data_IF_038795350292
#
_entry.id   IF_038795350292
#
_cell.length_a   1.000
_cell.length_b   1.000
_cell.length_c   1.000
_cell.angle_alpha   90.00
_cell.angle_beta   90.00
_cell.angle_gamma   90.00
#
_symmetry.space_group_name_H-M   'P 1'
#
loop_
_entity.id
_entity.type
_entity.pdbx_description
1 polymer ?
#
# COMPACT_ATOMS: atom_id res chain seq x y z
N UNK A 1 -60.57 1.74 50.18
CA UNK A 1 -58.93 2.01 49.86
C UNK A 1 -58.29 1.42 50.58
N UNK A 2 -57.64 0.66 49.81
CA UNK A 2 -55.88 -0.06 50.29
C UNK A 2 -54.95 0.14 49.38
N UNK A 3 -53.78 0.12 50.07
CA UNK A 3 -52.67 0.36 49.68
C UNK A 3 -51.44 0.23 48.92
N UNK A 4 -50.54 1.03 48.21
CA UNK A 4 -49.16 0.61 47.54
C UNK A 4 -48.70 -0.47 47.62
N UNK A 5 -48.19 -1.01 46.59
CA UNK A 5 -47.18 -1.94 46.13
C UNK A 5 -46.28 -2.05 45.81
N UNK A 6 -45.21 -1.36 46.58
CA UNK A 6 -44.06 -1.13 46.25
C UNK A 6 -43.38 -2.30 45.63
N UNK A 7 -42.87 -2.38 43.96
CA UNK A 7 -41.86 -3.34 43.55
C UNK A 7 -40.66 -2.85 44.07
N UNK A 8 -40.06 -4.08 44.43
CA UNK A 8 -38.24 -4.42 44.82
C UNK A 8 -37.95 -5.21 43.17
N UNK A 9 -37.13 -4.24 42.87
CA UNK A 9 -36.49 -4.58 41.75
C UNK A 9 -35.07 -5.68 42.36
N UNK A 10 -35.07 -6.76 41.72
CA UNK A 10 -33.93 -7.93 42.18
C UNK A 10 -33.01 -7.04 41.18
N UNK A 11 -31.94 -7.12 41.36
CA UNK A 11 -30.58 -6.38 40.23
C UNK A 11 -29.64 -8.59 40.82
N UNK A 12 -29.87 -8.94 39.20
CA UNK A 12 -28.67 -10.23 39.50
C UNK A 12 -27.69 -10.06 39.20
N UNK A 13 -26.61 -9.93 39.82
CA UNK A 13 -25.52 -9.47 39.17
C UNK A 13 -24.56 -10.61 38.77
N UNK A 14 -24.79 -11.40 37.45
CA UNK A 14 -24.00 -12.23 37.03
C UNK A 14 -22.51 -12.12 36.39
N UNK A 15 -21.99 -12.07 37.67
CA UNK A 15 -20.19 -12.05 37.33
C UNK A 15 -19.64 -12.78 36.18
N UNK A 16 -18.86 -12.67 34.69
CA UNK A 16 -18.40 -13.52 34.87
C UNK A 16 -17.27 -12.35 33.49
N UNK A 17 -15.93 -12.38 34.62
CA UNK A 17 -14.76 -12.07 33.96
C UNK A 17 -14.51 -11.46 32.64
N UNK A 18 -14.21 -10.01 32.86
CA UNK A 18 -13.40 -9.51 31.70
C UNK A 18 -12.04 -9.15 31.24
N UNK A 19 -12.14 -9.65 29.56
CA UNK A 19 -10.76 -9.12 29.00
C UNK A 19 -11.51 -8.10 28.09
N UNK A 20 -11.72 -6.85 28.78
CA UNK A 20 -12.65 -5.62 28.46
C UNK A 20 -10.92 -4.88 26.81
N UNK A 21 -11.75 -4.45 25.89
CA UNK A 21 -10.71 -3.40 25.08
C UNK A 21 -12.04 -2.97 24.31
N UNK A 22 -12.18 -2.22 25.51
CA UNK A 22 -13.44 -0.26 24.58
C UNK A 22 -12.15 0.31 23.54
N UNK A 23 -13.12 0.80 22.95
CA UNK A 23 -12.53 1.39 21.98
C UNK A 23 -13.87 2.25 22.41
N UNK A 24 -13.53 3.54 22.53
CA UNK A 24 -14.39 4.99 22.79
C UNK A 24 -14.12 5.73 21.25
N UNK A 25 -15.42 6.11 20.57
CA UNK A 25 -15.43 6.99 20.00
C UNK A 25 -15.75 8.33 20.54
N UNK A 26 -14.65 9.02 20.16
CA UNK A 26 -14.59 10.82 20.84
C UNK A 26 -15.75 11.04 19.70
N UNK A 27 -17.27 11.14 20.54
CA UNK A 27 -18.42 12.41 20.20
C UNK A 27 -17.33 13.60 20.81
N UNK A 28 -17.43 14.95 20.45
CA UNK A 28 -16.85 15.93 20.51
C UNK A 28 -18.51 16.40 20.81
N UNK A 29 -18.75 17.11 21.21
CA UNK A 29 -20.17 17.59 21.79
C UNK A 29 -19.31 19.22 21.32
N UNK A 30 -20.18 19.58 20.71
CA UNK A 30 -20.00 21.33 20.67
C UNK A 30 -21.51 21.81 21.12
N UNK A 31 -21.26 22.97 21.97
CA UNK A 31 -22.91 24.03 22.39
C UNK A 31 -22.93 24.76 21.22
N UNK A 32 -24.17 24.70 20.60
CA UNK A 32 -24.46 25.70 19.81
C UNK A 32 -25.01 27.11 20.91
N UNK A 33 -23.65 28.19 20.64
CA UNK A 33 -24.38 29.56 20.78
C UNK A 33 -23.39 30.18 20.17
N UNK A 34 -24.23 31.65 19.56
CA UNK A 34 -23.83 32.61 19.35
C UNK A 34 -23.05 32.86 17.92
N UNK A 35 -24.31 33.44 17.38
CA UNK A 35 -24.35 34.29 15.77
C UNK A 35 -23.46 35.87 16.43
N UNK A 36 -22.57 35.97 15.52
CA UNK A 36 -22.63 37.45 14.64
C UNK A 36 -21.43 37.90 14.74
N UNK A 37 -21.08 38.37 13.18
CA UNK A 37 -20.63 39.35 12.03
C UNK A 37 -18.81 39.75 12.12
N UNK A 38 -18.25 39.86 11.03
CA UNK A 38 -17.42 40.42 10.61
C UNK A 38 -17.03 40.33 9.26
N UNK A 39 -17.00 41.32 8.31
CA UNK A 39 -16.67 41.48 6.77
C UNK A 39 -15.07 41.16 6.36
N UNK A 40 -15.16 40.90 5.64
CA UNK A 40 -13.97 41.10 4.62
C UNK A 40 -12.63 42.15 4.75
N UNK A 41 -11.74 41.19 4.22
CA UNK A 41 -10.54 42.50 3.59
C UNK A 41 -9.96 40.84 2.40
N UNK A 42 -9.32 41.32 1.43
CA UNK A 42 -8.33 40.95 0.37
C UNK A 42 -7.19 41.22 0.48
N UNK A 43 -6.20 39.91 0.28
CA UNK A 43 -5.02 40.72 -0.90
C UNK A 43 -4.33 38.92 -1.00
N UNK A 44 -3.88 38.93 -2.66
CA UNK A 44 -3.18 38.28 -3.14
C UNK A 44 -1.59 38.58 -2.70
N UNK A 45 -0.53 37.49 -2.82
CA UNK A 45 0.78 37.70 -3.72
C UNK A 45 1.23 35.74 -4.05
N UNK A 46 1.37 35.98 -5.43
CA UNK A 46 1.99 34.66 -5.68
C UNK A 46 3.54 34.47 -5.61
N UNK A 47 3.77 33.28 -4.71
CA UNK A 47 4.81 33.08 -5.05
C UNK A 47 5.55 32.28 -5.86
N UNK A 48 6.74 32.62 -6.40
CA UNK A 48 7.30 32.42 -7.38
C UNK A 48 8.26 31.12 -7.28
N UNK A 49 8.14 29.78 -7.52
CA UNK A 49 9.63 29.12 -6.48
C UNK A 49 9.71 28.22 -8.33
N UNK A 50 10.74 28.51 -8.68
CA UNK A 50 11.41 28.01 -9.95
C UNK A 50 11.64 26.41 -9.43
N UNK A 51 10.98 25.47 -10.28
CA UNK A 51 11.65 23.94 -9.75
C UNK A 51 13.14 23.73 -10.24
N UNK A 52 13.91 23.10 -9.22
CA UNK A 52 15.33 23.10 -9.46
C UNK A 52 15.35 21.51 -10.23
N UNK A 53 16.31 22.09 -11.32
CA UNK A 53 16.09 20.98 -12.77
C UNK A 53 17.43 19.93 -12.32
N UNK A 54 17.78 20.49 -10.81
CA UNK A 54 19.24 18.98 -10.88
C UNK A 54 18.67 17.67 -10.81
N UNK A 55 17.84 17.31 -10.26
CA UNK A 55 16.94 16.05 -9.47
C UNK A 55 16.33 15.26 -10.95
N UNK A 56 15.92 16.18 -11.75
CA UNK A 56 15.02 15.42 -13.13
C UNK A 56 16.26 15.07 -14.26
N UNK A 57 16.89 15.42 -14.02
CA UNK A 57 18.52 15.38 -14.91
C UNK A 57 19.29 14.38 -14.48
N UNK A 58 19.49 13.77 -12.93
CA UNK A 58 19.72 12.84 -12.65
C UNK A 58 19.08 11.48 -12.83
N UNK A 59 17.53 11.33 -12.19
CA UNK A 59 16.27 10.27 -12.92
C UNK A 59 16.63 10.08 -14.47
N UNK A 60 16.74 10.66 -15.38
CA UNK A 60 16.67 10.72 -16.56
C UNK A 60 18.39 9.69 -16.81
N UNK A 61 19.26 10.32 -15.95
CA UNK A 61 20.56 9.59 -16.04
C UNK A 61 20.44 8.34 -16.14
N UNK A 62 20.08 8.17 -15.02
CA UNK A 62 19.79 6.17 -14.10
C UNK A 62 18.85 5.39 -15.14
N UNK A 63 17.58 6.31 -15.92
CA UNK A 63 17.15 5.89 -16.89
C UNK A 63 18.08 5.47 -17.94
N UNK A 64 18.55 6.13 -18.75
CA UNK A 64 19.36 5.96 -19.75
C UNK A 64 20.43 5.16 -19.58
N UNK A 65 20.79 4.81 -17.85
CA UNK A 65 21.74 3.87 -17.62
C UNK A 65 21.47 2.53 -17.62
N UNK A 66 19.93 2.45 -17.26
CA UNK A 66 19.20 0.93 -17.19
C UNK A 66 18.95 0.79 -18.82
N UNK A 67 18.40 1.63 -19.24
CA UNK A 67 18.45 1.05 -20.72
C UNK A 67 19.72 1.04 -21.62
N UNK A 68 20.88 1.45 -21.37
CA UNK A 68 22.53 1.31 -21.91
C UNK A 68 22.31 -0.12 -21.28
N UNK A 69 22.18 -0.59 -20.25
CA UNK A 69 22.58 -1.86 -19.84
C UNK A 69 21.78 -3.09 -20.55
N UNK A 70 20.38 -3.13 -20.48
CA UNK A 70 19.45 -3.78 -21.09
C UNK A 70 19.95 -3.59 -23.01
N UNK A 71 20.21 -2.64 -23.35
CA UNK A 71 20.86 -2.60 -25.10
C UNK A 71 22.06 -3.29 -24.86
N UNK A 72 22.95 -3.23 -24.29
CA UNK A 72 24.34 -3.56 -23.89
C UNK A 72 24.21 -5.33 -23.95
N UNK A 73 23.08 -5.62 -23.03
CA UNK A 73 23.64 -6.91 -22.34
C UNK A 73 22.48 -7.65 -23.54
N UNK A 74 21.53 -7.32 -23.92
CA UNK A 74 20.76 -8.01 -25.53
C UNK A 74 21.47 -7.99 -27.05
N UNK A 75 22.53 -6.76 -27.27
CA UNK A 75 23.00 -6.89 -28.38
C UNK A 75 24.53 -7.61 -27.88
N UNK A 76 25.12 -8.16 -27.00
CA UNK A 76 26.49 -8.86 -27.04
C UNK A 76 25.60 -10.27 -27.18
N UNK A 77 25.09 -10.61 -26.88
CA UNK A 77 24.30 -11.85 -27.15
C UNK A 77 24.09 -12.06 -28.31
N UNK A 78 23.12 -11.06 -28.88
CA UNK A 78 23.14 -11.30 -30.00
C UNK A 78 23.75 -10.76 -31.33
N UNK A 79 25.00 -11.05 -31.36
CA UNK A 79 25.82 -10.56 -32.21
C UNK A 79 26.65 -11.61 -32.28
N UNK A 80 26.93 -12.04 -30.79
CA UNK A 80 27.57 -14.08 -30.86
C UNK A 80 26.79 -14.50 -31.52
N UNK A 81 25.47 -14.93 -31.45
CA UNK A 81 24.97 -15.95 -31.99
C UNK A 81 24.47 -15.89 -33.68
N UNK A 82 24.91 -14.80 -34.22
CA UNK A 82 24.68 -14.18 -35.92
C UNK A 82 25.30 -15.02 -36.71
N UNK A 83 26.77 -15.12 -36.38
CA UNK A 83 28.04 -14.97 -37.33
C UNK A 83 28.37 -16.28 -36.72
N UNK A 84 28.16 -17.02 -36.68
CA UNK A 84 28.86 -18.57 -36.80
C UNK A 84 28.23 -19.61 -38.05
N UNK A 85 28.20 -19.40 -39.08
CA UNK A 85 27.66 -20.01 -40.46
C UNK A 85 29.22 -19.35 -41.15
N UNK A 86 30.15 -20.58 -40.81
CA UNK A 86 31.55 -21.23 -42.14
C UNK A 86 32.56 -20.35 -41.18
N UNK A 87 33.36 -21.39 -41.54
CA UNK A 87 34.38 -21.31 -41.69
C UNK A 87 35.79 -21.48 -40.31
N UNK A 88 36.49 -22.17 -40.23
CA UNK A 88 37.53 -22.48 -39.01
C UNK A 88 38.59 -21.30 -39.65
N UNK A 89 39.07 -20.46 -38.93
CA UNK A 89 40.10 -19.86 -38.56
C UNK A 89 40.71 -20.16 -37.58
N UNK A 90 41.94 -20.41 -37.62
CA UNK A 90 42.40 -20.07 -35.87
C UNK A 90 42.61 -18.50 -35.51
N UNK A 91 42.22 -18.15 -34.31
CA UNK A 91 41.64 -16.86 -33.89
C UNK A 91 42.97 -16.64 -33.35
N UNK A 92 44.12 -16.14 -33.59
CA UNK A 92 45.67 -16.14 -32.94
C UNK A 92 44.99 -14.87 -31.78
N UNK A 93 45.33 -15.80 -30.42
CA UNK A 93 45.16 -14.63 -29.33
C UNK A 93 46.33 -13.57 -29.68
N UNK A 94 45.93 -12.60 -30.10
CA UNK A 94 46.02 -11.26 -30.12
C UNK A 94 46.81 -10.53 -28.49
N UNK A 95 47.80 -11.11 -27.68
CA UNK A 95 48.04 -10.33 -26.66
C UNK A 95 47.23 -9.02 -26.27
N UNK A 96 46.57 -8.90 -25.47
CA UNK A 96 45.92 -7.56 -25.57
C UNK A 96 47.19 -6.99 -24.75
N UNK A 97 47.55 -5.77 -24.45
CA UNK A 97 48.08 -4.74 -24.05
C UNK A 97 47.95 -4.86 -22.51
N UNK A 98 49.12 -4.85 -22.28
CA UNK A 98 49.08 -4.67 -20.74
C UNK A 98 48.81 -3.27 -20.28
N UNK A 99 48.92 -1.83 -20.73
CA UNK A 99 48.12 -1.42 -20.20
C UNK A 99 46.42 -1.23 -20.54
N UNK A 100 46.36 -1.51 -21.54
CA UNK A 100 44.65 -1.02 -21.93
C UNK A 100 43.63 -2.32 -20.58
N UNK A 101 45.00 -3.59 -20.55
CA UNK A 101 44.25 -4.37 -19.66
C UNK A 101 44.17 -3.80 -18.11
N UNK A 102 45.18 -3.48 -17.87
CA UNK A 102 45.71 -2.34 -16.81
C UNK A 102 44.26 -1.19 -16.13
N UNK A 103 43.96 -0.91 -17.45
CA UNK A 103 42.84 0.91 -17.46
C UNK A 103 41.25 -0.18 -17.50
N UNK A 104 41.10 -1.51 -18.06
CA UNK A 104 39.84 -2.31 -17.92
C UNK A 104 39.71 -2.72 -16.02
N UNK A 105 41.12 -3.09 -15.84
CA UNK A 105 40.62 -3.28 -14.73
C UNK A 105 40.38 -2.46 -13.64
N UNK A 106 41.39 -0.97 -13.87
CA UNK A 106 40.70 -0.03 -12.45
C UNK A 106 39.19 0.65 -13.22
N UNK A 107 38.28 0.48 -14.19
CA UNK A 107 37.33 1.19 -14.74
C UNK A 107 36.34 -0.43 -13.83
N UNK A 108 36.87 -1.44 -14.08
CA UNK A 108 35.79 -2.14 -13.32
C UNK A 108 35.81 -1.91 -11.48
N UNK A 109 36.66 -2.15 -11.03
CA UNK A 109 36.80 -1.92 -9.93
C UNK A 109 36.41 -0.31 -9.21
N UNK A 110 36.14 0.96 -9.84
CA UNK A 110 35.59 1.96 -9.79
C UNK A 110 34.18 1.43 -9.49
N UNK A 111 33.50 0.55 -10.55
CA UNK A 111 32.60 0.64 -10.99
C UNK A 111 32.02 -0.84 -9.78
N UNK A 112 32.39 -1.14 -9.72
CA UNK A 112 32.39 -2.30 -7.93
C UNK A 112 32.19 -1.30 -7.05
N UNK A 113 32.99 -0.49 -6.57
CA UNK A 113 32.81 0.26 -5.31
C UNK A 113 31.45 1.49 -5.07
N UNK A 114 31.21 2.12 -6.68
CA UNK A 114 30.00 2.72 -7.25
C UNK A 114 28.86 1.57 -6.95
N UNK A 115 28.85 0.37 -7.15
CA UNK A 115 27.88 -0.18 -6.84
C UNK A 115 27.53 -0.80 -5.41
N UNK A 116 28.66 -1.01 -4.72
CA UNK A 116 28.64 -1.32 -3.35
C UNK A 116 28.43 -0.24 -2.56
N UNK A 117 28.59 1.30 -3.28
CA UNK A 117 28.00 2.61 -2.25
C UNK A 117 26.51 2.80 -2.73
N UNK A 118 26.20 2.39 -3.55
CA UNK A 118 24.53 2.62 -4.37
C UNK A 118 23.68 1.53 -3.18
N UNK A 119 24.67 0.56 -3.27
CA UNK A 119 23.93 -0.66 -2.64
C UNK A 119 23.70 -0.27 -1.31
N UNK A 120 24.66 0.41 -0.54
CA UNK A 120 24.91 1.09 0.46
C UNK A 120 24.05 2.30 0.92
N UNK A 121 23.85 3.39 0.34
CA UNK A 121 22.62 3.82 -0.34
C UNK A 121 21.31 3.33 -0.49
N UNK A 122 20.97 2.67 -1.04
CA UNK A 122 19.66 1.74 -1.13
C UNK A 122 19.26 0.78 0.03
N UNK A 123 20.66 0.32 1.14
CA UNK A 123 20.47 0.26 2.54
C UNK A 123 19.53 0.98 3.23
N UNK A 124 19.12 2.52 2.50
CA UNK A 124 18.30 2.88 3.19
C UNK A 124 16.73 1.91 3.62
N UNK A 125 16.47 1.63 4.72
CA UNK A 125 15.76 1.10 5.63
C UNK A 125 14.92 0.01 4.64
N UNK A 126 15.50 -1.50 4.48
CA UNK A 126 14.92 -2.41 4.02
C UNK A 126 13.43 -2.55 4.65
N UNK A 127 13.43 -2.44 5.86
CA UNK A 127 12.23 -2.60 6.49
C UNK A 127 11.57 -1.02 6.85
N UNK A 128 10.63 -0.51 6.30
CA UNK A 128 9.74 0.47 6.58
C UNK A 128 8.67 0.31 7.96
N UNK A 129 8.99 0.91 8.95
CA UNK A 129 8.31 0.68 9.80
C UNK A 129 6.95 0.81 10.19
N UNK A 130 5.70 -0.09 11.02
CA UNK A 130 4.58 0.81 10.77
C UNK A 130 4.53 1.67 11.66
N UNK A 131 3.55 3.02 11.41
CA UNK A 131 3.43 3.78 12.24
C UNK A 131 2.14 4.17 12.96
N UNK A 132 1.90 3.55 14.42
CA UNK A 132 0.66 3.52 14.93
C UNK A 132 0.86 4.30 15.88
N UNK A 133 -0.23 5.40 16.88
CA UNK A 133 -0.74 6.09 17.52
C UNK A 133 -2.31 5.61 17.89
N UNK A 134 -2.45 5.33 19.11
CA UNK A 134 -3.75 5.12 20.05
C UNK A 134 -4.52 4.12 18.87
N UNK A 135 -3.59 2.75 18.30
CA UNK A 135 -4.24 1.94 17.74
C UNK A 135 -4.30 2.38 16.55
N UNK A 136 -4.25 3.24 15.91
CA UNK A 136 -4.36 3.72 14.67
C UNK A 136 -3.23 4.12 13.59
N UNK A 137 -3.34 3.93 12.32
CA UNK A 137 -2.07 3.95 11.60
C UNK A 137 -2.17 5.52 10.65
N UNK A 138 -0.59 6.11 11.06
CA UNK A 138 -0.70 7.25 9.99
C UNK A 138 0.22 7.16 9.63
N UNK A 139 0.52 8.11 8.55
CA UNK A 139 1.85 8.25 7.93
C UNK A 139 2.64 8.52 7.76
N UNK A 140 3.65 8.45 7.71
CA UNK A 140 5.52 9.04 7.70
C UNK A 140 6.09 9.76 6.48
N UNK A 141 7.02 10.46 6.70
CA UNK A 141 7.90 10.45 5.38
C UNK A 141 8.28 9.40 4.99
N UNK A 142 8.85 8.25 5.74
CA UNK A 142 9.22 6.86 4.95
C UNK A 142 8.00 6.26 4.32
N UNK A 143 6.65 6.28 4.30
CA UNK A 143 5.49 5.75 3.47
C UNK A 143 5.05 6.65 2.61
N UNK A 144 4.85 8.30 2.77
CA UNK A 144 4.56 9.17 1.91
C UNK A 144 6.12 8.54 1.07
N UNK A 145 7.18 8.76 0.49
CA UNK A 145 8.45 8.41 0.34
C UNK A 145 8.29 6.92 -0.74
N UNK A 146 7.68 6.12 0.23
CA UNK A 146 6.99 4.62 -0.25
C UNK A 146 6.49 4.27 -1.83
N UNK A 147 4.96 5.53 -1.21
CA UNK A 147 3.96 5.41 -2.32
C UNK A 147 4.48 6.46 -3.74
N UNK A 148 5.78 7.30 -3.32
CA UNK A 148 6.09 7.93 -4.20
C UNK A 148 6.76 7.13 -5.57
N UNK A 149 7.70 6.36 -4.73
CA UNK A 149 8.41 4.71 -5.32
C UNK A 149 7.82 3.80 -6.24
N UNK A 150 6.84 3.48 -5.25
CA UNK A 150 5.96 2.28 -6.66
C UNK A 150 4.89 2.78 -7.15
N UNK A 151 4.52 4.24 -7.06
CA UNK A 151 3.16 4.71 -7.91
C UNK A 151 1.85 4.25 -6.86
N UNK A 152 0.47 5.55 -7.27
CA UNK A 152 -0.60 5.44 -6.70
C UNK A 152 -1.27 4.41 -7.52
N UNK A 153 -0.81 4.25 -8.51
CA UNK A 153 -1.52 3.31 -9.66
C UNK A 153 -1.43 2.17 -9.61
N UNK A 154 -0.22 1.37 -9.21
CA UNK A 154 0.15 -0.03 -9.05
C UNK A 154 -0.93 0.05 -7.51
N UNK A 155 -1.23 0.94 -6.58
CA UNK A 155 -2.61 0.16 -5.40
C UNK A 155 -3.79 0.46 -6.26
N UNK A 156 -4.05 1.06 -6.67
CA UNK A 156 -5.20 0.89 -7.54
C UNK A 156 -5.14 -0.26 -8.22
N UNK A 157 -4.37 -0.49 -9.38
CA UNK A 157 -4.07 -1.93 -10.21
C UNK A 157 -4.35 -3.09 -9.37
N UNK A 158 -3.22 -3.19 -7.51
CA UNK A 158 -3.56 -3.85 -6.91
C UNK A 158 -5.42 -4.20 -6.31
N UNK A 159 -6.10 -3.12 -6.05
CA UNK A 159 -6.98 -3.85 -5.34
C UNK A 159 -7.96 -3.51 -6.52
N UNK A 160 -7.77 -3.67 -7.48
CA UNK A 160 -8.83 -3.91 -8.71
C UNK A 160 -8.59 -5.24 -9.15
N UNK A 161 -7.66 -5.71 -9.43
CA UNK A 161 -7.21 -7.21 -9.39
C UNK A 161 -7.87 -8.34 -7.98
N UNK A 162 -7.48 -7.30 -7.50
CA UNK A 162 -8.14 -8.24 -5.59
C UNK A 162 -9.79 -8.12 -6.03
N UNK A 163 -10.07 -7.40 -6.12
CA UNK A 163 -11.78 -7.45 -6.22
C UNK A 163 -12.17 -8.13 -7.70
N UNK A 164 -11.87 -8.22 -8.69
CA UNK A 164 -11.91 -8.90 -9.74
C UNK A 164 -11.68 -10.33 -9.24
N UNK A 165 -10.84 -11.14 -8.67
CA UNK A 165 -10.37 -12.47 -8.15
C UNK A 165 -11.87 -12.77 -6.81
N UNK A 166 -11.68 -11.47 -6.08
CA UNK A 166 -12.90 -11.69 -5.41
C UNK A 166 -14.13 -12.03 -5.41
N UNK A 167 -14.62 -11.39 -6.89
CA UNK A 167 -16.27 -11.76 -7.23
C UNK A 167 -16.14 -13.13 -7.82
N UNK A 168 -14.73 -13.71 -8.69
CA UNK A 168 -15.10 -14.79 -8.34
C UNK A 168 -14.97 -16.09 -7.70
N UNK A 169 -14.45 -15.56 -6.24
CA UNK A 169 -14.08 -16.93 -5.40
C UNK A 169 -15.82 -17.02 -4.25
N UNK A 170 -16.00 -17.85 -4.52
CA UNK A 170 -17.49 -18.43 -4.23
C UNK A 170 -17.67 -18.40 -2.34
N UNK A 171 -16.54 -18.47 -1.54
CA UNK A 171 -16.58 -18.20 -0.28
C UNK A 171 -16.23 -16.75 0.29
N UNK A 172 -15.66 -15.37 -0.43
CA UNK A 172 -15.77 -13.79 -0.42
C UNK A 172 -17.00 -13.56 -1.27
N UNK A 173 -17.27 -13.57 -2.74
CA UNK A 173 -18.44 -12.87 -2.95
C UNK A 173 -19.89 -12.58 -2.33
N UNK A 174 -20.32 -13.74 -1.15
CA UNK A 174 -21.16 -13.54 -0.72
C UNK A 174 -21.03 -12.49 0.17
N UNK A 175 -20.17 -11.57 0.44
CA UNK A 175 -20.00 -10.55 1.54
C UNK A 175 -20.02 -9.44 0.58
N UNK A 176 -20.04 -9.60 -0.61
CA UNK A 176 -20.52 -8.42 -1.80
C UNK A 176 -21.82 -8.35 -2.23
N UNK A 177 -22.35 -7.17 -1.62
CA UNK A 177 -24.16 -6.81 -1.99
C UNK A 177 -24.11 -6.34 -3.42
N UNK A 178 -22.90 -5.83 -4.31
CA UNK A 178 -23.32 -5.11 -5.86
C UNK A 178 -21.69 -5.51 -6.36
N UNK A 179 -21.32 -6.02 -7.31
CA UNK A 179 -20.53 -5.80 -7.95
C UNK A 179 -19.96 -4.77 -8.98
N UNK A 180 -21.14 -3.83 -8.95
CA UNK A 180 -21.07 -2.46 -9.63
C UNK A 180 -20.60 -1.19 -9.06
N UNK A 181 -20.17 -1.64 -7.94
CA UNK A 181 -20.01 -0.64 -6.85
C UNK A 181 -18.13 -0.69 -6.92
N UNK A 182 -17.72 0.80 -6.74
CA UNK A 182 -16.21 0.68 -7.13
C UNK A 182 -15.58 0.27 -6.15
N UNK A 183 -15.44 -0.72 -5.55
CA UNK A 183 -14.58 -1.37 -4.85
C UNK A 183 -13.33 -1.44 -4.77
N UNK A 184 -12.84 -1.53 -5.52
CA UNK A 184 -11.11 -1.67 -5.53
C UNK A 184 -10.79 -0.28 -5.35
N UNK A 185 -11.55 0.99 -6.15
CA UNK A 185 -10.89 2.05 -6.23
C UNK A 185 -11.08 2.74 -4.81
N UNK A 186 -12.07 2.38 -3.72
CA UNK A 186 -12.46 2.72 -2.49
C UNK A 186 -11.28 2.00 -1.93
N UNK A 187 -10.75 0.96 -1.89
CA UNK A 187 -10.14 0.39 -0.57
C UNK A 187 -8.40 1.12 -1.65
N UNK A 188 -8.37 0.88 -2.38
CA UNK A 188 -7.31 1.64 -3.16
C UNK A 188 -6.92 2.93 -2.80
N UNK A 189 -8.09 3.93 -2.85
CA UNK A 189 -7.72 5.01 -2.29
C UNK A 189 -7.51 5.20 -0.91
N UNK A 190 -7.92 4.53 -0.01
CA UNK A 190 -7.84 4.33 1.20
C UNK A 190 -6.21 3.86 1.70
N UNK A 191 -5.99 2.87 1.23
CA UNK A 191 -4.43 2.59 1.33
C UNK A 191 -3.68 3.79 0.82
N UNK A 192 -3.77 4.36 -0.15
CA UNK A 192 -2.96 5.41 -0.95
C UNK A 192 -3.35 6.68 0.57
N UNK A 193 -3.99 6.83 1.05
CA UNK A 193 -4.51 7.94 1.68
C UNK A 193 -3.74 7.34 3.28
N UNK A 194 -3.45 6.19 3.40
CA UNK A 194 -2.75 5.31 4.40
C UNK A 194 -1.25 5.57 4.45
N UNK A 195 -0.54 6.13 3.31
CA UNK A 195 0.65 5.99 2.72
C UNK A 195 1.39 7.31 3.25
N UNK A 196 0.10 8.45 2.83
CA UNK A 196 0.17 9.48 3.04
C UNK A 196 0.17 10.51 1.73
N UNK A 197 -0.63 9.74 0.95
CA UNK A 197 -1.30 10.48 -0.41
C UNK A 197 -2.04 11.55 -0.83
N UNK A 198 -2.02 12.33 0.38
CA UNK A 198 -3.51 13.28 0.82
C UNK A 198 -4.79 12.57 1.16
N UNK A 199 -5.73 13.31 1.74
CA UNK A 199 -7.16 13.20 1.74
C UNK A 199 -7.98 13.00 0.25
N UNK A 200 -7.15 11.79 -0.40
CA UNK A 200 -7.88 11.34 -1.55
C UNK A 200 -9.27 10.67 -1.47
N UNK A 201 -9.32 10.23 -0.06
CA UNK A 201 -10.56 9.02 0.12
C UNK A 201 -11.08 9.79 1.27
N UNK A 202 -10.44 10.43 2.26
CA UNK A 202 -11.56 11.10 3.24
C UNK A 202 -12.08 12.19 3.04
N UNK A 203 -11.76 13.01 1.98
CA UNK A 203 -12.46 13.90 1.26
C UNK A 203 -13.75 13.38 0.52
N UNK A 204 -13.81 12.69 -0.21
CA UNK A 204 -15.30 12.40 -0.85
C UNK A 204 -16.12 11.12 -0.09
N UNK A 205 -15.69 10.20 0.85
CA UNK A 205 -16.16 9.05 1.25
C UNK A 205 -17.15 9.71 2.15
N UNK A 206 -18.54 8.99 1.85
CA UNK A 206 -19.33 9.06 3.41
C UNK A 206 -18.89 8.91 4.37
N UNK A 207 -19.69 9.98 5.53
CA UNK A 207 -19.50 9.42 6.88
C UNK A 207 -19.96 8.08 7.12
N UNK A 208 -18.72 7.75 7.97
CA UNK A 208 -19.24 6.20 8.72
C UNK A 208 -19.08 5.27 7.46
N UNK A 209 -18.32 5.23 6.43
CA UNK A 209 -18.20 4.56 5.14
C UNK A 209 -17.80 2.92 5.39
N UNK A 210 -16.79 2.93 6.35
CA UNK A 210 -16.44 1.75 6.98
C UNK A 210 -17.69 0.87 7.43
N UNK A 211 -17.67 1.64 8.43
CA UNK A 211 -19.13 0.81 9.15
C UNK A 211 -20.00 0.35 8.75
N UNK A 212 -20.75 1.41 7.58
CA UNK A 212 -21.99 0.87 6.66
C UNK A 212 -21.22 -0.17 5.41
N UNK A 213 -20.33 -0.27 5.22
CA UNK A 213 -19.66 -0.98 4.43
C UNK A 213 -19.43 -2.11 4.46
N UNK A 214 -19.19 -2.57 6.16
CA UNK A 214 -18.71 -3.32 6.59
C UNK A 214 -20.85 -4.11 7.28
N UNK A 215 -21.32 -3.05 7.70
CA UNK A 215 -23.02 -4.30 7.72
C UNK A 215 -23.57 -4.57 6.63
N UNK A 216 -22.90 -3.75 5.67
CA UNK A 216 -24.01 -4.40 4.06
C UNK A 216 -23.17 -5.46 3.92
N UNK A 217 -21.94 -6.08 3.67
CA UNK A 217 -21.30 -7.01 4.19
C UNK A 217 -21.71 -8.33 5.13
N UNK A 218 -22.17 -7.93 6.21
CA UNK A 218 -22.35 -9.00 7.48
C UNK A 218 -24.00 -9.19 6.74
N UNK A 219 -24.89 -8.13 5.87
CA UNK A 219 -26.11 -8.35 5.77
C UNK A 219 -26.44 -8.44 4.34
N UNK A 220 -25.47 -9.11 3.73
CA UNK A 220 -25.87 -9.55 1.99
C UNK A 220 -27.00 -10.44 1.95
N UNK A 221 -27.19 -10.17 1.42
CA UNK A 221 -28.46 -11.18 0.53
C UNK A 221 -27.86 -12.94 0.16
N UNK A 222 -26.69 -12.68 -0.40
CA UNK A 222 -26.08 -13.41 -0.98
C UNK A 222 -25.47 -14.53 0.35
N UNK A 223 -25.36 -14.31 1.22
CA UNK A 223 -25.39 -15.11 2.41
C UNK A 223 -26.22 -16.41 2.81
N UNK A 224 -25.94 -17.45 3.80
CA UNK A 224 -26.58 -17.92 4.11
C UNK A 224 -27.67 -17.51 5.07
N UNK A 225 -28.84 -17.58 5.03
CA UNK A 225 -29.61 -16.98 6.02
C UNK A 225 -29.42 -16.99 7.54
N UNK A 226 -29.19 -17.90 8.21
CA UNK A 226 -28.83 -18.64 9.34
C UNK A 226 -27.19 -17.66 9.41
N UNK A 227 -26.42 -16.71 8.88
CA UNK A 227 -24.95 -16.29 8.64
C UNK A 227 -25.28 -14.80 8.86
N UNK A 228 -26.83 -14.47 7.83
CA UNK A 228 -27.01 -12.82 7.75
C UNK A 228 -26.75 -12.33 9.43
N UNK A 229 -25.86 -11.16 9.52
CA UNK A 229 -25.87 -10.36 10.68
C UNK A 229 -24.67 -10.60 11.29
N UNK A 230 -24.15 -11.86 11.05
CA UNK A 230 -22.93 -12.04 11.99
C UNK A 230 -21.92 -11.59 11.47
N UNK A 231 -20.54 -11.36 12.62
CA UNK A 231 -19.42 -10.52 12.02
C UNK A 231 -18.37 -11.32 11.11
N UNK A 232 -17.75 -11.05 10.45
CA UNK A 232 -16.26 -11.75 10.05
C UNK A 232 -15.94 -12.58 11.22
N UNK A 233 -15.23 -14.04 10.33
CA UNK A 233 -14.04 -14.48 11.43
C UNK A 233 -13.00 -14.96 10.59
N UNK A 234 -12.32 -15.37 11.57
CA UNK A 234 -10.71 -15.71 10.91
C UNK A 234 -10.59 -16.21 9.85
N UNK A 235 -11.42 -17.31 9.60
CA UNK A 235 -11.25 -18.39 7.76
C UNK A 235 -11.83 -17.20 6.89
N UNK A 236 -12.90 -16.08 7.26
CA UNK A 236 -12.81 -15.22 6.06
C UNK A 236 -11.61 -14.20 6.23
N UNK A 237 -11.41 -13.88 6.87
CA UNK A 237 -9.91 -12.92 6.99
C UNK A 237 -8.86 -13.55 6.52
N UNK A 238 -8.42 -14.82 6.18
CA UNK A 238 -7.05 -15.63 6.02
C UNK A 238 -7.83 -15.66 4.44
N UNK A 239 -8.92 -15.94 3.53
CA UNK A 239 -8.76 -15.98 2.59
C UNK A 239 -9.12 -14.76 1.55
N UNK A 240 -9.05 -13.60 2.50
CA UNK A 240 -9.62 -12.32 2.28
C UNK A 240 -7.91 -12.10 2.01
N UNK A 241 -7.10 -12.22 3.41
CA UNK A 241 -5.65 -11.97 2.90
C UNK A 241 -5.04 -12.69 1.55
N UNK A 242 -5.57 -13.71 1.50
CA UNK A 242 -4.47 -14.59 0.49
C UNK A 242 -4.79 -13.87 -0.98
N UNK A 243 -6.04 -13.28 -0.90
CA UNK A 243 -6.31 -12.89 -2.61
C UNK A 243 -5.68 -11.48 -2.80
N UNK A 244 -5.50 -10.77 -1.62
CA UNK A 244 -4.69 -9.46 -1.56
C UNK A 244 -3.31 -9.67 -1.72
N UNK A 245 -2.49 -10.90 -1.09
CA UNK A 245 -1.14 -11.46 -1.42
C UNK A 245 -1.17 -11.51 -2.70
N UNK A 246 -2.19 -12.57 -2.85
CA UNK A 246 -2.18 -12.75 -4.60
C UNK A 246 -1.89 -11.91 -5.31
N UNK A 247 -2.94 -10.65 -5.63
CA UNK A 247 -3.55 -9.42 -6.36
C UNK A 247 -1.83 -8.58 -6.12
N UNK A 248 -1.37 -8.56 -5.36
CA UNK A 248 -0.09 -7.90 -4.61
C UNK A 248 1.18 -8.51 -5.84
N UNK A 249 1.37 -9.87 -5.91
CA UNK A 249 2.17 -10.45 -6.51
C UNK A 249 1.99 -10.62 -7.88
N UNK A 250 0.67 -11.07 -8.81
CA UNK A 250 0.49 -10.22 -10.06
C UNK A 250 0.48 -9.09 -10.16
N UNK A 251 0.43 -7.85 -9.70
CA UNK A 251 0.51 -6.21 -10.28
C UNK A 251 2.30 -6.10 -9.64
N UNK A 252 2.98 -7.14 -9.29
CA UNK A 252 4.22 -7.02 -8.97
C UNK A 252 5.24 -6.14 -8.22
N UNK A 253 4.23 -5.87 -7.19
CA UNK A 253 4.33 -5.21 -5.87
C UNK A 253 5.25 -6.19 -4.72
N UNK A 254 4.89 -7.50 -5.27
CA UNK A 254 5.59 -8.00 -3.88
C UNK A 254 7.53 -8.16 -4.11
N UNK A 255 7.94 -8.15 -5.35
CA UNK A 255 9.08 -7.93 -5.65
C UNK A 255 9.62 -6.58 -5.04
N UNK A 256 8.70 -5.40 -4.97
CA UNK A 256 9.44 -4.32 -4.21
C UNK A 256 9.38 -4.17 -2.81
N UNK A 257 10.32 -5.05 -2.43
CA UNK A 257 10.33 -5.66 -0.55
C UNK A 257 10.29 -4.76 0.36
N UNK A 258 11.04 -3.24 0.40
CA UNK A 258 10.14 -1.95 0.99
C UNK A 258 8.60 -2.27 1.15
N UNK A 259 8.01 -2.16 0.15
CA UNK A 259 6.31 -2.23 0.06
C UNK A 259 5.88 -3.28 0.90
N UNK A 260 6.48 -4.49 0.47
CA UNK A 260 5.49 -5.39 0.66
C UNK A 260 5.76 -6.18 2.27
N UNK A 261 6.80 -5.84 2.57
CA UNK A 261 7.30 -5.98 4.28
C UNK A 261 6.56 -5.23 5.16
N UNK A 262 6.16 -3.86 4.35
CA UNK A 262 5.15 -2.28 5.21
C UNK A 262 3.68 -3.26 4.86
N UNK A 263 3.42 -3.54 3.54
CA UNK A 263 2.09 -4.30 3.54
C UNK A 263 1.44 -4.79 4.46
N UNK A 264 2.64 -6.18 4.56
CA UNK A 264 2.13 -7.39 5.70
C UNK A 264 1.86 -6.72 7.09
N UNK A 265 3.00 -5.72 7.38
CA UNK A 265 2.84 -4.96 8.40
C UNK A 265 1.20 -4.77 8.48
N UNK A 266 1.12 -3.91 7.65
CA UNK A 266 0.20 -2.78 7.80
C UNK A 266 -1.38 -3.60 7.69
N UNK A 267 -1.67 -4.87 6.71
CA UNK A 267 -2.67 -4.97 6.81
C UNK A 267 -2.88 -5.79 8.12
N UNK A 268 -1.72 -6.81 8.42
CA UNK A 268 -1.77 -7.37 10.08
C UNK A 268 -2.53 -6.66 11.10
N UNK A 269 -1.99 -5.34 11.21
CA UNK A 269 -2.76 -4.43 12.36
C UNK A 269 -4.01 -4.09 11.59
N UNK A 270 -4.84 -4.33 11.12
CA UNK A 270 -6.24 -4.11 10.85
C UNK A 270 -6.83 -5.62 10.52
N UNK A 271 -6.17 -6.34 10.61
CA UNK A 271 -6.90 -7.92 10.63
C UNK A 271 -6.97 -8.34 12.45
N UNK A 272 -6.21 -8.00 12.94
CA UNK A 272 -5.91 -8.33 14.53
C UNK A 272 -7.31 -8.01 15.20
N UNK A 273 -7.88 -7.21 14.83
CA UNK A 273 -9.32 -6.56 14.96
C UNK A 273 -10.45 -7.99 15.23
N UNK A 274 -10.17 -8.98 13.86
CA UNK A 274 -10.95 -10.24 13.83
C UNK A 274 -10.56 -11.28 14.74
N UNK A 275 -9.68 -11.08 15.39
CA UNK A 275 -8.98 -12.02 16.68
C UNK A 275 -9.88 -12.12 17.92
#
# INVERSE_FOLDING_TARGET
>A
RAPSGTRQVVIVTSDKTHNGFWFLTSALHIPRSLTANLRMINKTKPNNTKPKPKRAAENEEIRTLDLGIRKLGIRKMSAVIKNEGKEGGEFGHARMDPGVAKIMNVDLEKRDEKIKQLLKEQKVKERIRLSTSRGTHYASEDTIRLLEDIGADRILAMTATFYDMMFQDQWLDKFVRSHKDPHGDRLGLWIIEKMGGGAVWSSRRPRDARQLAHRDAWTSPKREPEKCGRRFKLDDARMWMRLMFLAARIEGLDAHRPFFNWYVDFISHFIAVYE
#
